data_IF_426388797504
#
_entry.id   IF_426388797504
#
_cell.length_a   1.000
_cell.length_b   1.000
_cell.length_c   1.000
_cell.angle_alpha   90.00
_cell.angle_beta   90.00
_cell.angle_gamma   90.00
#
_symmetry.space_group_name_H-M   'P 1'
#
loop_
_entity.id
_entity.type
_entity.pdbx_description
1 polymer ?
#
# COMPACT_ATOMS: atom_id res chain seq x y z
N UNK A 1 0.45 32.07 22.65
CA UNK A 1 1.63 31.05 21.71
C UNK A 1 1.35 29.52 22.35
N UNK A 2 1.18 28.53 21.69
CA UNK A 2 1.35 27.20 22.05
C UNK A 2 2.68 27.16 21.94
N UNK A 3 2.99 26.12 23.58
CA UNK A 3 4.36 25.83 23.58
C UNK A 3 4.75 24.70 22.73
N UNK A 4 6.03 24.12 22.57
CA UNK A 4 6.35 22.81 21.93
C UNK A 4 5.81 22.02 22.01
N UNK A 5 5.27 21.23 23.18
CA UNK A 5 4.98 19.94 23.25
C UNK A 5 3.43 20.06 23.12
N UNK A 6 2.90 21.34 22.97
CA UNK A 6 1.01 21.16 22.95
C UNK A 6 1.27 21.58 21.06
N UNK A 7 2.28 21.98 20.56
CA UNK A 7 2.34 22.31 18.99
C UNK A 7 2.76 20.83 18.24
N UNK A 8 3.64 19.99 19.03
CA UNK A 8 4.08 18.70 18.99
C UNK A 8 2.41 17.39 18.49
N UNK A 9 2.01 17.70 19.65
CA UNK A 9 0.97 16.96 20.28
C UNK A 9 -0.45 17.19 19.00
N UNK A 10 -0.30 18.41 18.53
CA UNK A 10 -1.44 18.65 17.72
C UNK A 10 -1.23 18.48 16.02
N UNK A 11 0.50 18.68 15.74
CA UNK A 11 0.68 18.72 14.56
C UNK A 11 1.67 17.40 13.88
N UNK A 12 1.95 16.44 15.15
CA UNK A 12 2.76 15.16 14.60
C UNK A 12 1.85 13.62 14.09
N UNK A 13 1.78 13.50 13.35
CA UNK A 13 0.77 12.86 12.81
C UNK A 13 1.22 11.62 11.94
N UNK A 14 2.88 11.28 12.39
CA UNK A 14 3.37 9.55 12.38
C UNK A 14 2.61 8.54 13.24
N UNK A 15 2.62 7.22 13.17
CA UNK A 15 2.26 6.22 13.59
C UNK A 15 2.92 6.54 15.50
N UNK A 16 2.11 5.83 16.43
CA UNK A 16 2.19 6.64 17.58
C UNK A 16 2.01 7.77 18.40
N UNK A 17 1.77 8.97 17.26
CA UNK A 17 1.61 9.86 17.74
C UNK A 17 0.03 10.21 18.36
N UNK A 18 -0.34 11.27 18.95
CA UNK A 18 -1.98 11.35 19.43
C UNK A 18 -2.81 11.97 18.05
N UNK A 19 -2.33 12.44 17.35
CA UNK A 19 -3.14 13.51 16.21
C UNK A 19 -2.79 12.00 15.73
N UNK A 20 -1.73 11.30 14.62
CA UNK A 20 -1.68 10.36 13.85
C UNK A 20 -2.60 9.37 14.71
N UNK A 21 -2.76 9.00 15.95
CA UNK A 21 -4.03 7.90 15.99
C UNK A 21 -5.30 8.54 15.66
N UNK A 22 -5.68 9.59 16.04
CA UNK A 22 -6.32 10.20 16.12
C UNK A 22 -6.90 10.13 14.46
N UNK A 23 -6.46 10.74 13.35
CA UNK A 23 -6.43 10.78 11.98
C UNK A 23 -6.72 9.39 10.86
N UNK A 24 -5.88 8.27 11.82
CA UNK A 24 -5.57 6.92 11.66
C UNK A 24 -7.17 6.46 11.49
N UNK A 25 -8.31 7.13 12.03
CA UNK A 25 -10.08 6.93 12.25
C UNK A 25 -10.42 6.81 11.05
N UNK A 26 -10.41 8.06 10.29
CA UNK A 26 -10.28 8.65 8.81
C UNK A 26 -10.24 8.31 7.62
N UNK A 27 -10.82 8.40 6.72
CA UNK A 27 -10.60 8.20 5.05
C UNK A 27 -10.01 9.44 4.98
N UNK A 28 -8.58 9.17 3.99
CA UNK A 28 -8.05 10.41 3.52
C UNK A 28 -7.68 10.59 2.16
N UNK A 29 -8.32 11.51 1.25
CA UNK A 29 -8.01 11.25 -0.04
C UNK A 29 -6.26 11.49 -0.36
N UNK A 30 -5.76 10.83 -1.02
CA UNK A 30 -4.56 10.48 -1.29
C UNK A 30 -4.40 10.49 -2.80
N UNK A 31 -5.41 10.83 -4.07
CA UNK A 31 -4.92 10.45 -5.56
C UNK A 31 -5.97 11.03 -6.17
N UNK A 32 -5.84 11.78 -7.29
CA UNK A 32 -7.60 11.86 -7.95
C UNK A 32 -7.19 10.95 -9.13
N UNK A 33 -7.91 10.43 -9.50
CA UNK A 33 -8.67 9.43 -10.01
C UNK A 33 -7.71 9.38 -11.84
N UNK A 34 -7.70 11.17 -12.09
CA UNK A 34 -7.19 11.91 -13.36
C UNK A 34 -5.61 11.50 -13.50
N UNK A 35 -5.24 11.10 -11.94
CA UNK A 35 -3.55 11.15 -11.68
C UNK A 35 -2.94 10.08 -12.24
N UNK A 36 -3.77 8.64 -12.30
CA UNK A 36 -3.21 7.33 -12.64
C UNK A 36 -3.65 7.20 -14.37
N UNK A 37 -4.28 7.98 -14.86
CA UNK A 37 -4.24 7.70 -16.47
C UNK A 37 -3.30 7.47 -17.38
N UNK A 38 -2.63 7.85 -17.12
CA UNK A 38 -1.43 7.72 -17.32
C UNK A 38 0.12 6.67 -16.88
N UNK A 39 -0.52 6.63 -15.58
CA UNK A 39 0.64 5.58 -14.55
C UNK A 39 -0.03 4.95 -14.13
N UNK A 40 0.43 3.41 -13.61
CA UNK A 40 0.10 2.29 -12.93
C UNK A 40 0.34 2.56 -11.61
N UNK A 41 1.25 3.09 -10.86
CA UNK A 41 2.16 3.05 -9.79
C UNK A 41 2.28 4.57 -9.42
N UNK A 42 2.06 4.99 -8.09
CA UNK A 42 2.32 6.39 -7.68
C UNK A 42 2.76 6.16 -6.14
N UNK A 43 4.10 6.88 -6.09
CA UNK A 43 4.49 7.27 -4.95
C UNK A 43 3.57 8.08 -3.88
N UNK A 44 2.34 7.85 -2.53
CA UNK A 44 1.91 8.66 -1.90
C UNK A 44 3.19 8.80 -0.04
N UNK A 45 2.93 9.66 0.60
CA UNK A 45 2.84 9.95 1.54
C UNK A 45 1.65 10.36 2.57
N UNK A 46 1.40 9.21 3.40
CA UNK A 46 0.37 9.60 4.51
C UNK A 46 0.76 9.36 5.65
N UNK A 47 0.12 10.23 6.75
CA UNK A 47 0.40 10.28 8.23
C UNK A 47 1.60 9.73 8.42
N UNK A 48 2.87 10.07 8.24
CA UNK A 48 4.38 10.06 8.21
C UNK A 48 4.64 8.49 7.27
N UNK A 49 3.86 7.68 6.50
CA UNK A 49 4.60 6.48 6.16
C UNK A 49 4.39 7.02 4.48
N UNK A 50 5.60 6.17 4.01
CA UNK A 50 5.30 6.03 2.52
C UNK A 50 5.49 4.57 1.74
N UNK A 51 4.12 5.28 1.17
CA UNK A 51 3.41 3.74 0.13
C UNK A 51 3.31 4.06 -1.35
N UNK A 52 2.86 2.82 -1.93
CA UNK A 52 3.12 2.44 -3.20
C UNK A 52 1.81 2.66 -3.34
N UNK A 53 0.90 3.67 -4.09
CA UNK A 53 -0.82 3.20 -4.61
C UNK A 53 -0.26 2.86 -6.28
N UNK A 54 -1.23 1.36 -6.36
CA UNK A 54 -1.17 1.38 -7.85
C UNK A 54 -2.63 1.04 -8.16
N UNK A 55 -2.41 1.19 -9.43
CA UNK A 55 -3.99 0.45 -10.17
C UNK A 55 -3.64 -0.80 -10.82
N UNK A 56 -4.60 -2.29 -10.61
CA UNK A 56 -4.41 -3.19 -11.75
C UNK A 56 -5.08 -3.79 -12.70
N UNK A 57 -4.84 -4.13 -14.08
CA UNK A 57 -5.30 -4.52 -15.07
C UNK A 57 -6.88 -4.47 -14.84
N UNK A 58 -7.60 -5.05 -14.07
CA UNK A 58 -9.28 -4.96 -13.59
C UNK A 58 -9.56 -3.42 -13.44
N UNK A 59 -8.76 -2.52 -12.85
CA UNK A 59 -9.41 -1.41 -12.80
C UNK A 59 -9.15 -1.16 -11.18
N UNK A 60 -9.27 -2.08 -10.32
CA UNK A 60 -8.68 -1.67 -8.93
C UNK A 60 -7.61 -1.12 -8.35
N UNK A 61 -7.80 -0.55 -7.21
CA UNK A 61 -6.92 0.51 -6.26
C UNK A 61 -6.25 -0.49 -5.73
N UNK A 62 -4.80 -0.37 -5.36
CA UNK A 62 -4.09 -1.06 -3.91
C UNK A 62 -3.18 0.64 -3.75
N UNK A 63 -3.52 -0.37 -1.63
CA UNK A 63 -2.07 0.81 -1.52
C UNK A 63 -1.35 0.16 -0.39
N UNK A 64 0.03 -0.17 -0.60
CA UNK A 64 0.72 -1.26 -0.06
C UNK A 64 2.37 -0.27 0.29
N UNK A 65 3.08 -0.95 1.29
CA UNK A 65 4.22 -0.66 1.86
C UNK A 65 5.06 -0.37 0.43
N UNK A 66 6.27 0.45 0.51
CA UNK A 66 6.94 0.53 -1.01
C UNK A 66 8.15 -0.85 -1.13
N UNK A 67 8.23 -1.58 -0.32
CA UNK A 67 9.31 -2.45 -0.42
C UNK A 67 8.59 -3.90 -0.34
N UNK A 68 9.07 -5.09 -1.84
CA UNK A 68 8.72 -6.20 -1.47
C UNK A 68 8.89 -7.01 -0.54
N UNK A 69 8.36 -7.60 0.08
CA UNK A 69 8.57 -8.51 1.38
C UNK A 69 10.08 -9.62 1.02
N UNK A 70 10.33 -9.65 -0.20
CA UNK A 70 11.06 -10.93 -0.78
C UNK A 70 12.81 -10.31 -0.68
N UNK A 71 12.91 -9.55 -1.42
CA UNK A 71 14.10 -8.71 -1.32
C UNK A 71 14.02 -7.06 -1.69
N UNK A 72 13.59 -6.93 -0.81
CA UNK A 72 12.87 -4.79 -1.02
C UNK A 72 12.98 -4.55 -2.32
N UNK A 73 12.47 -5.13 -2.71
CA UNK A 73 12.60 -3.73 -4.67
C UNK A 73 11.23 -3.06 -4.08
N UNK A 74 11.62 -2.09 -4.86
CA UNK A 74 10.90 -0.75 -4.80
C UNK A 74 9.50 -1.34 -5.60
N UNK A 75 8.58 -0.91 -5.02
CA UNK A 75 7.11 -1.65 -5.94
C UNK A 75 6.73 -0.41 -6.38
N UNK A 76 7.47 0.65 -6.38
CA UNK A 76 6.72 1.85 -7.86
C UNK A 76 7.26 1.28 -9.10
N UNK A 77 8.09 0.57 -9.53
CA UNK A 77 8.61 -0.12 -10.49
C UNK A 77 7.76 -1.71 -10.58
N UNK A 78 6.54 -1.76 -9.99
CA UNK A 78 5.47 -2.98 -9.90
C UNK A 78 4.78 -3.22 -11.27
N UNK A 79 4.96 -4.49 -11.50
CA UNK A 79 4.44 -4.11 -12.98
C UNK A 79 2.98 -4.98 -12.54
N UNK A 80 1.91 -3.81 -13.05
CA UNK A 80 -0.02 -4.55 -12.77
C UNK A 80 0.16 -5.66 -13.36
N UNK A 81 -0.56 -6.75 -12.75
CA UNK A 81 -1.54 -7.67 -13.42
C UNK A 81 -2.72 -7.68 -13.49
N UNK A 82 -4.03 -9.09 -13.85
CA UNK A 82 -5.21 -8.67 -13.87
C UNK A 82 -5.87 -8.13 -12.08
N UNK A 83 -4.50 -9.03 -11.57
CA UNK A 83 -5.54 -8.66 -10.18
C UNK A 83 -4.32 -8.41 -9.47
N UNK A 84 -4.17 -7.26 -8.76
CA UNK A 84 -3.12 -6.92 -7.76
C UNK A 84 -1.76 -6.55 -8.90
N UNK A 85 -0.48 -6.42 -8.18
CA UNK A 85 1.30 -5.84 -8.73
C UNK A 85 2.04 -6.90 -8.30
N UNK A 86 3.03 -7.36 -9.55
CA UNK A 86 3.66 -8.04 -9.73
C UNK A 86 5.68 -7.50 -9.22
N UNK A 87 6.28 -8.16 -8.20
CA UNK A 87 7.68 -7.49 -7.79
C UNK A 87 8.36 -7.87 -9.22
N UNK A 88 9.22 -6.86 -10.15
CA UNK A 88 10.02 -7.03 -10.84
C UNK A 88 10.99 -7.62 -10.86
N UNK A 89 11.50 -8.15 -9.68
CA UNK A 89 13.23 -8.27 -9.60
C UNK A 89 12.76 -10.20 -9.68
N UNK A 90 11.95 -10.57 -8.88
CA UNK A 90 11.26 -12.55 -8.63
C UNK A 90 10.15 -12.67 -8.77
N UNK A 91 9.03 -11.84 -9.77
CA UNK A 91 7.69 -11.80 -10.10
C UNK A 91 6.81 -12.03 -8.89
N UNK A 92 7.15 -12.21 -7.51
CA UNK A 92 6.26 -12.43 -6.40
C UNK A 92 4.86 -11.75 -6.52
N UNK A 93 3.71 -11.79 -6.63
CA UNK A 93 2.51 -11.07 -7.03
C UNK A 93 2.21 -11.16 -5.64
N UNK A 94 1.41 -9.47 -5.47
CA UNK A 94 0.75 -8.99 -4.45
C UNK A 94 -0.83 -8.74 -4.98
N UNK A 95 -1.61 -9.05 -3.80
CA UNK A 95 -2.93 -8.75 -4.32
C UNK A 95 -3.31 -7.36 -3.32
N UNK A 96 -4.60 -6.75 -3.56
CA UNK A 96 -4.81 -5.05 -3.36
C UNK A 96 -4.67 -5.44 -1.31
N UNK A 97 -4.99 -6.59 -0.78
CA UNK A 97 -4.62 -6.74 1.00
C UNK A 97 -2.80 -6.74 0.90
N UNK A 98 -2.11 -7.08 0.23
CA UNK A 98 -0.93 -6.99 0.40
C UNK A 98 -0.66 -9.29 0.70
N UNK A 99 -1.45 -9.59 0.33
CA UNK A 99 -1.26 -10.89 0.42
C UNK A 99 -0.45 -11.28 -0.51
N UNK A 100 0.92 -12.02 -0.36
CA UNK A 100 1.16 -12.97 -1.93
C UNK A 100 0.87 -13.94 -2.01
N UNK A 101 0.21 -14.10 -3.49
CA UNK A 101 -0.49 -14.80 -4.16
C UNK A 101 0.36 -15.89 -5.42
N UNK A 102 1.45 -15.65 -5.74
CA UNK A 102 2.27 -16.27 -6.89
C UNK A 102 3.98 -15.68 -6.05
N UNK A 103 4.42 -16.97 -5.96
CA UNK A 103 5.98 -17.36 -6.53
C UNK A 103 6.74 -17.60 -7.24
N UNK A 104 6.86 -17.24 -8.61
CA UNK A 104 6.61 -18.22 -10.09
C UNK A 104 7.87 -19.61 -9.61
N UNK A 105 9.35 -18.65 -9.19
CA UNK A 105 10.23 -19.95 -8.75
C UNK A 105 9.74 -21.50 -7.91
N UNK A 106 9.08 -20.56 -6.68
CA UNK A 106 9.15 -21.74 -5.96
C UNK A 106 7.98 -22.41 -6.38
N UNK A 107 7.07 -22.09 -6.86
CA UNK A 107 5.96 -23.08 -7.23
C UNK A 107 6.30 -23.87 -8.68
N UNK A 108 7.36 -23.39 -9.18
CA UNK A 108 7.87 -24.22 -10.41
C UNK A 108 8.45 -25.66 -10.01
N UNK A 109 9.07 -25.21 -9.00
CA UNK A 109 10.23 -26.56 -7.86
C UNK A 109 9.14 -27.41 -7.17
N UNK A 110 7.92 -26.50 -6.80
CA UNK A 110 7.15 -27.44 -5.70
C UNK A 110 5.30 -26.42 -5.96
N UNK A 111 5.05 -27.56 -6.71
CA UNK A 111 3.80 -26.89 -7.09
C UNK A 111 2.45 -26.78 -6.31
N UNK A 112 2.76 -27.31 -5.13
CA UNK A 112 1.84 -27.24 -3.92
C UNK A 112 2.98 -26.47 -2.58
N UNK A 113 3.91 -26.19 -2.76
CA UNK A 113 4.41 -24.69 -2.38
C UNK A 113 3.46 -24.18 -1.91
N UNK A 114 3.19 -23.56 -0.30
CA UNK A 114 2.32 -22.58 0.56
C UNK A 114 2.96 -21.69 1.11
N UNK A 115 4.46 -21.31 0.65
CA UNK A 115 5.25 -20.39 1.97
C UNK A 115 4.82 -19.01 1.26
N UNK A 116 3.96 -18.66 -0.13
CA UNK A 116 3.07 -17.44 0.01
C UNK A 116 1.88 -16.93 0.96
N UNK A 117 1.03 -18.09 1.39
CA UNK A 117 0.51 -18.06 2.69
C UNK A 117 0.73 -17.47 3.68
N UNK A 118 2.10 -17.09 3.76
CA UNK A 118 2.29 -16.49 4.85
C UNK A 118 3.17 -15.54 5.11
N UNK A 119 3.44 -14.63 3.48
CA UNK A 119 3.66 -13.65 3.20
C UNK A 119 3.33 -12.69 2.93
N UNK A 120 3.29 -11.53 3.45
CA UNK A 120 1.94 -10.43 3.78
C UNK A 120 2.76 -9.15 3.56
N UNK A 121 2.69 -8.47 2.84
CA UNK A 121 3.04 -6.98 2.80
C UNK A 121 1.80 -5.69 3.07
N UNK A 122 2.44 -4.88 4.39
CA UNK A 122 1.76 -4.32 4.56
C UNK A 122 0.66 -3.30 3.68
N UNK A 123 -0.24 -3.46 3.57
CA UNK A 123 -1.62 -2.76 3.08
C UNK A 123 -2.42 -1.98 3.69
N UNK A 124 -3.32 -1.57 2.87
CA UNK A 124 -4.45 -0.48 3.38
C UNK A 124 -5.64 -0.49 2.54
N UNK A 125 -6.61 -0.60 3.25
CA UNK A 125 -8.12 -0.20 2.44
C UNK A 125 -8.17 0.93 1.44
N UNK A 126 -8.60 0.66 0.38
CA UNK A 126 -8.26 1.67 -0.49
C UNK A 126 -10.09 2.26 -1.42
N UNK A 127 -10.52 3.20 -1.20
CA UNK A 127 -12.15 3.44 -2.15
C UNK A 127 -12.02 4.06 -3.05
N UNK A 128 -12.61 4.63 -4.11
CA UNK A 128 -12.64 5.59 -5.47
C UNK A 128 -13.91 5.83 -5.01
N UNK A 129 -14.42 7.43 -4.65
CA UNK A 129 -15.49 8.06 -4.93
C UNK A 129 -15.68 9.58 -5.45
N UNK A 130 -16.22 9.91 -6.25
CA UNK A 130 -16.42 11.02 -6.59
C UNK A 130 -14.82 11.60 -7.46
N UNK A 131 -14.11 10.68 -8.44
CA UNK A 131 -12.73 10.67 -8.75
C UNK A 131 -11.85 11.00 -7.95
N UNK A 132 -12.22 10.84 -6.91
CA UNK A 132 -10.85 10.41 -5.72
C UNK A 132 -10.37 9.17 -5.45
N UNK A 133 -9.07 8.54 -5.08
CA UNK A 133 -8.92 7.83 -4.70
C UNK A 133 -8.39 8.28 -2.92
N UNK A 134 -9.54 7.09 -1.42
CA UNK A 134 -9.01 6.95 -0.98
C UNK A 134 -8.43 6.10 0.07
N UNK A 135 -8.16 6.72 1.06
CA UNK A 135 -7.33 5.26 2.02
C UNK A 135 -7.46 5.84 3.28
N UNK A 136 -7.84 4.53 4.13
CA UNK A 136 -8.00 4.43 5.28
C UNK A 136 -6.98 3.76 6.22
N UNK A 137 -6.40 4.51 6.65
CA UNK A 137 -4.67 3.88 7.72
C UNK A 137 -5.34 3.23 9.10
N UNK A 138 -5.96 2.38 8.89
CA UNK A 138 -6.53 1.72 10.33
C UNK A 138 -5.42 0.80 10.69
N UNK A 139 -4.97 1.05 12.29
CA UNK A 139 -4.17 -0.16 12.94
C UNK A 139 -4.98 -1.59 13.03
N UNK A 140 -5.99 -1.63 12.61
CA UNK A 140 -6.68 -2.86 12.80
C UNK A 140 -6.14 -3.76 11.57
N UNK A 141 -5.65 -3.24 10.52
CA UNK A 141 -5.47 -3.60 9.36
C UNK A 141 -4.05 -3.79 8.84
N UNK A 142 -2.94 -3.77 10.23
CA UNK A 142 -1.90 -3.92 9.35
C UNK A 142 -0.92 -5.13 10.54
#
# INVERSE_FOLDING_TARGET
MLTQEANDRYTRVGPGTPMGELMRRYWHPVAAVSQMNDKWTMKVRLLGEDLILYKDRSGSYGLIEPHCAHRRMNMIYGIPEQEGIRCPYHGWLYDQTGQCTEQPYEETEDPEARFKDKIQMKAYPVEVKAGLVFAYLSLIHI
#
